data_IF_599773228445
#
_entry.id   IF_599773228445
#
_cell.length_a   1.000
_cell.length_b   1.000
_cell.length_c   1.000
_cell.angle_alpha   90.00
_cell.angle_beta   90.00
_cell.angle_gamma   90.00
#
_symmetry.space_group_name_H-M   'P 1'
#
loop_
_entity.id
_entity.type
_entity.pdbx_description
1 polymer ?
#
# COMPACT_ATOMS: atom_id res chain seq x y z
N UNK A 1 48.10 -20.47 38.27
CA UNK A 1 46.60 -19.92 39.17
C UNK A 1 46.30 -18.25 38.17
N UNK A 2 47.15 -17.70 38.00
CA UNK A 2 47.04 -16.34 37.25
C UNK A 2 46.52 -16.48 36.37
N UNK A 3 47.31 -17.58 35.12
CA UNK A 3 46.53 -17.62 33.48
C UNK A 3 45.17 -18.11 33.99
N UNK A 4 44.87 -18.98 34.31
CA UNK A 4 43.23 -19.54 34.32
C UNK A 4 42.06 -18.29 34.85
N UNK A 5 42.37 -17.49 35.71
CA UNK A 5 41.82 -16.42 36.12
C UNK A 5 41.70 -15.47 35.03
N UNK A 6 42.58 -15.07 34.12
CA UNK A 6 42.68 -14.62 32.67
C UNK A 6 41.78 -14.80 32.30
N UNK A 7 41.61 -15.80 31.78
CA UNK A 7 40.99 -17.01 30.79
C UNK A 7 39.52 -16.78 31.33
N UNK A 8 38.92 -16.88 32.41
CA UNK A 8 37.94 -16.90 32.86
C UNK A 8 37.13 -15.75 32.72
N UNK A 9 37.69 -14.45 33.18
CA UNK A 9 37.54 -13.16 32.77
C UNK A 9 37.05 -12.89 31.31
N UNK A 10 37.91 -13.06 30.79
CA UNK A 10 37.82 -12.99 29.24
C UNK A 10 35.96 -13.90 28.81
N UNK A 11 36.43 -15.07 29.25
CA UNK A 11 35.21 -15.56 28.55
C UNK A 11 34.35 -15.08 29.08
N UNK A 12 33.87 -14.88 30.37
CA UNK A 12 32.89 -13.99 30.73
C UNK A 12 32.95 -12.76 30.70
N UNK A 13 32.99 -12.14 30.18
CA UNK A 13 32.70 -10.74 29.26
C UNK A 13 32.59 -11.14 27.90
N UNK A 14 33.29 -11.92 27.03
CA UNK A 14 32.23 -12.44 25.88
C UNK A 14 30.84 -13.30 25.88
N UNK A 15 30.80 -13.76 26.89
CA UNK A 15 29.18 -14.48 27.36
C UNK A 15 28.48 -13.21 27.58
N UNK A 16 29.23 -11.92 28.61
CA UNK A 16 28.39 -10.67 28.60
C UNK A 16 27.98 -9.81 27.52
N UNK A 17 28.65 -9.64 26.69
CA UNK A 17 28.25 -9.43 25.45
C UNK A 17 28.07 -10.18 24.27
N UNK A 18 27.86 -11.27 24.21
CA UNK A 18 26.49 -11.62 23.05
C UNK A 18 25.18 -11.80 23.62
N UNK A 19 25.24 -11.72 25.08
CA UNK A 19 23.70 -11.81 25.75
C UNK A 19 23.60 -10.41 25.58
N UNK A 20 24.27 -9.06 25.61
CA UNK A 20 23.68 -7.16 25.77
C UNK A 20 23.70 -7.60 24.03
N UNK A 21 24.28 -8.15 23.01
CA UNK A 21 24.05 -7.83 21.74
C UNK A 21 22.60 -8.66 21.15
N UNK A 22 22.33 -10.00 21.77
CA UNK A 22 20.80 -10.43 21.52
C UNK A 22 19.91 -9.58 22.16
N UNK A 23 20.12 -9.10 23.32
CA UNK A 23 18.84 -8.30 23.79
C UNK A 23 18.77 -6.95 22.78
N UNK A 24 19.82 -6.40 22.55
CA UNK A 24 19.55 -5.32 21.37
C UNK A 24 19.10 -5.58 20.34
N UNK A 25 19.62 -6.65 19.62
CA UNK A 25 19.09 -6.79 18.38
C UNK A 25 17.44 -7.58 19.00
N UNK A 26 16.96 -7.83 19.94
CA UNK A 26 15.63 -7.97 20.27
C UNK A 26 14.68 -6.87 20.35
N UNK A 27 15.19 -6.16 20.84
CA UNK A 27 14.65 -4.70 20.79
C UNK A 27 14.17 -4.03 19.18
N UNK A 28 15.74 -4.22 18.13
CA UNK A 28 15.21 -3.34 17.14
C UNK A 28 14.34 -4.87 16.00
N UNK A 29 14.14 -6.07 16.06
CA UNK A 29 12.91 -6.74 15.82
C UNK A 29 11.68 -6.75 16.36
N UNK A 30 11.41 -6.18 17.69
CA UNK A 30 10.33 -5.57 17.77
C UNK A 30 9.45 -4.77 17.62
N UNK A 31 10.46 -3.26 16.97
CA UNK A 31 9.79 -2.65 16.08
C UNK A 31 8.67 -2.76 15.43
N UNK A 32 7.14 -2.95 15.95
CA UNK A 32 6.31 -3.11 14.74
C UNK A 32 5.92 -2.36 13.82
N UNK A 33 5.71 -2.46 13.06
CA UNK A 33 5.26 -1.92 11.73
C UNK A 33 4.12 -1.07 12.34
N UNK A 34 3.91 0.54 12.32
CA UNK A 34 2.67 1.28 12.78
C UNK A 34 1.38 0.30 11.28
N UNK A 35 0.93 -0.79 12.11
CA UNK A 35 -0.26 -1.30 11.58
C UNK A 35 -1.63 -0.25 11.83
N UNK A 36 -1.56 0.87 10.42
CA UNK A 36 -3.14 1.47 10.56
C UNK A 36 -3.69 0.06 10.14
N UNK A 37 -5.04 0.08 11.18
CA UNK A 37 -5.90 -1.16 11.10
C UNK A 37 -7.67 -0.41 10.40
N UNK A 38 -7.04 -0.71 8.63
CA UNK A 38 -7.60 -0.45 7.82
C UNK A 38 -9.45 -1.19 7.62
N UNK A 39 -9.08 -2.54 8.51
CA UNK A 39 -10.17 -3.69 8.55
C UNK A 39 -10.98 -3.02 9.57
N UNK A 40 -10.54 -1.87 10.36
CA UNK A 40 -11.71 -1.23 11.21
C UNK A 40 -12.32 -0.27 10.03
N UNK A 41 -11.88 0.41 9.23
CA UNK A 41 -12.97 1.00 8.43
C UNK A 41 -14.17 0.72 7.89
N UNK A 42 -15.05 1.69 8.31
CA UNK A 42 -16.23 0.77 7.48
C UNK A 42 -17.17 1.94 7.53
N UNK A 43 -18.91 1.77 7.54
CA UNK A 43 -19.85 2.80 6.89
C UNK A 43 -20.04 3.29 8.28
N UNK A 44 -20.01 2.91 9.37
CA UNK A 44 -20.23 3.37 10.68
C UNK A 44 -18.98 4.52 11.11
N UNK A 45 -17.97 4.61 10.38
CA UNK A 45 -16.84 5.61 10.31
C UNK A 45 -17.61 6.87 9.99
N UNK A 46 -18.17 6.80 9.23
CA UNK A 46 -19.10 8.19 8.72
C UNK A 46 -20.12 8.29 9.23
N UNK A 47 -20.93 9.98 9.01
CA UNK A 47 -21.85 10.52 9.42
C UNK A 47 -23.43 9.66 9.27
N UNK A 48 -24.22 9.91 9.68
CA UNK A 48 -25.30 9.22 8.74
C UNK A 48 -25.85 10.35 7.52
N UNK A 49 -26.18 9.89 7.06
CA UNK A 49 -26.97 10.17 5.98
C UNK A 49 -25.90 10.34 4.92
N UNK A 50 -24.60 10.43 5.49
CA UNK A 50 -23.49 10.23 4.19
C UNK A 50 -23.43 9.49 3.03
N UNK A 51 -23.02 10.25 1.33
CA UNK A 51 -23.50 9.39 0.04
C UNK A 51 -22.46 8.70 -0.28
N UNK A 52 -22.11 7.18 -0.31
CA UNK A 52 -21.42 6.68 -1.68
C UNK A 52 -22.05 6.96 -2.26
N UNK A 53 -21.02 6.74 -3.97
CA UNK A 53 -21.38 6.80 -5.02
C UNK A 53 -20.58 6.39 -6.10
N UNK A 54 -20.66 6.19 -7.36
CA UNK A 54 -20.07 5.99 -8.59
C UNK A 54 -20.50 6.81 -9.83
N UNK A 55 -19.79 7.17 -10.64
CA UNK A 55 -19.53 8.49 -11.52
C UNK A 55 -19.21 7.45 -12.86
N UNK A 56 -19.61 7.69 -13.96
CA UNK A 56 -19.53 7.35 -15.29
C UNK A 56 -19.57 8.75 -15.92
N UNK A 57 -19.03 8.17 -17.12
CA UNK A 57 -19.20 9.43 -18.41
C UNK A 57 -19.83 8.98 -19.62
N UNK A 58 -20.69 9.50 -20.23
CA UNK A 58 -21.25 8.59 -21.73
C UNK A 58 -20.50 8.52 -22.82
N UNK A 59 -19.81 8.88 -23.01
CA UNK A 59 -18.45 8.96 -24.16
C UNK A 59 -17.82 7.67 -23.61
N UNK A 60 -17.44 6.99 -22.39
CA UNK A 60 -16.75 6.15 -21.90
C UNK A 60 -17.71 4.74 -21.56
N UNK A 61 -18.95 4.97 -21.59
CA UNK A 61 -19.55 3.59 -21.29
C UNK A 61 -21.33 3.73 -22.22
N UNK A 62 -21.94 4.79 -22.81
CA UNK A 62 -22.48 4.38 -23.54
C UNK A 62 -22.56 2.97 -24.49
N UNK A 63 -21.70 3.53 -25.48
CA UNK A 63 -21.78 3.10 -27.12
C UNK A 63 -22.66 3.79 -28.07
N UNK A 64 -22.82 3.64 -28.98
CA UNK A 64 -23.98 3.53 -29.66
C UNK A 64 -23.77 4.91 -30.50
N UNK A 65 -22.49 5.27 -30.76
CA UNK A 65 -22.20 6.93 -31.33
C UNK A 65 -22.79 7.07 -32.93
N UNK A 66 -22.87 6.00 -33.37
CA UNK A 66 -24.47 6.78 -34.46
C UNK A 66 -25.35 6.07 -34.53
N UNK A 67 -26.31 5.57 -33.37
CA UNK A 67 -27.27 5.48 -33.64
C UNK A 67 -28.31 5.93 -33.17
N UNK A 68 -29.64 6.00 -33.21
CA UNK A 68 -31.01 6.60 -32.82
C UNK A 68 -30.99 8.17 -32.98
N UNK A 69 -30.53 8.30 -34.31
CA UNK A 69 -30.02 9.94 -34.11
C UNK A 69 -29.69 10.54 -33.54
N UNK A 70 -28.52 10.15 -32.75
CA UNK A 70 -27.15 10.90 -31.86
C UNK A 70 -26.36 12.38 -32.51
N UNK A 71 -26.58 13.20 -32.60
CA UNK A 71 -25.50 14.52 -33.08
C UNK A 71 -24.37 13.81 -32.45
N UNK A 72 -23.29 14.04 -33.39
CA UNK A 72 -21.96 14.25 -33.16
C UNK A 72 -21.50 14.82 -32.39
N UNK A 73 -20.71 14.33 -30.49
CA UNK A 73 -20.27 15.28 -29.89
C UNK A 73 -18.38 15.77 -30.82
N UNK A 74 -18.18 16.61 -29.85
CA UNK A 74 -16.84 17.66 -30.32
C UNK A 74 -15.66 15.97 -30.29
N UNK A 75 -16.17 15.35 -29.22
CA UNK A 75 -15.04 14.06 -28.84
C UNK A 75 -14.89 13.24 -30.19
N UNK A 76 -16.27 12.71 -30.75
CA UNK A 76 -16.30 12.11 -32.03
C UNK A 76 -15.73 12.83 -32.98
N UNK A 77 -15.85 13.57 -33.41
CA UNK A 77 -15.16 14.78 -34.07
C UNK A 77 -13.50 14.79 -34.58
N UNK A 78 -13.27 14.38 -33.11
CA UNK A 78 -11.59 14.48 -33.31
C UNK A 78 -11.08 13.07 -33.47
N UNK A 79 -11.73 11.73 -33.30
CA UNK A 79 -11.19 10.66 -33.20
C UNK A 79 -11.72 9.98 -34.59
N UNK A 80 -11.95 10.91 -35.89
CA UNK A 80 -12.21 10.13 -37.48
C UNK A 80 -10.96 8.96 -37.66
N UNK A 81 -10.17 9.14 -37.17
CA UNK A 81 -9.16 8.09 -37.58
C UNK A 81 -8.39 7.33 -35.93
N UNK A 82 -8.73 6.89 -34.97
CA UNK A 82 -7.93 6.36 -33.85
C UNK A 82 -6.57 5.88 -34.41
N UNK A 83 -5.72 6.39 -33.01
CA UNK A 83 -3.92 5.93 -33.66
C UNK A 83 -3.96 4.82 -32.78
N UNK A 84 -3.07 4.01 -33.53
CA UNK A 84 -2.94 2.57 -33.59
C UNK A 84 -2.67 1.84 -32.41
N UNK A 85 -2.55 2.93 -31.13
CA UNK A 85 -2.51 2.07 -29.87
C UNK A 85 -3.91 2.06 -28.64
N UNK A 86 -4.82 2.46 -29.52
CA UNK A 86 -6.08 2.44 -29.29
C UNK A 86 -6.70 1.19 -29.61
N UNK A 87 -6.48 -0.04 -28.94
CA UNK A 87 -7.28 -1.15 -29.31
C UNK A 87 -8.64 -1.12 -28.21
N UNK A 88 -9.32 -0.88 -28.47
CA UNK A 88 -11.17 -1.58 -28.08
C UNK A 88 -11.26 -2.94 -28.25
#
# INVERSE_FOLDING_TARGET
MAVALIHGSFVFGLVLLLVCSSVMLSSIANTRPFHFDVSSLNRSSFPEGFIFGTASSAYQYEGAAREGGRGPSIWFSSFKEPPSFIKI
#
